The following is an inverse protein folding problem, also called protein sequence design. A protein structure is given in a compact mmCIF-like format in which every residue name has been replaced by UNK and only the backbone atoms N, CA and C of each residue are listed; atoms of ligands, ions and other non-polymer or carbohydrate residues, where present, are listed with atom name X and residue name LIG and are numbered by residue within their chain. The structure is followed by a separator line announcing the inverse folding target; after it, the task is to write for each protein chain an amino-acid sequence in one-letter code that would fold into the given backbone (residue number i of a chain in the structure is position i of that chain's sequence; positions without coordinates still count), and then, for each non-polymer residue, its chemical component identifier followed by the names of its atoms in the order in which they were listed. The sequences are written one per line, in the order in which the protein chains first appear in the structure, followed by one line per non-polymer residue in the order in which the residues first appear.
data_IF_450871357998
#
_entry.id   IF_450871357998
#
_cell.length_a   1.000
_cell.length_b   1.000
_cell.length_c   1.000
_cell.angle_alpha   90.00
_cell.angle_beta   90.00
_cell.angle_gamma   90.00
#
_symmetry.space_group_name_H-M   'P 1'
#
loop_
_entity.id
_entity.type
_entity.pdbx_description
1 polymer ?
#
# COMPACT_ATOMS: atom_id res chain seq x y z
N UNK A 1 -15.42 -1.49 17.63
CA UNK A 1 -14.14 -1.81 16.38
C UNK A 1 -12.45 -1.28 17.03
N UNK A 2 -11.88 -1.77 16.26
CA UNK A 2 -10.99 -1.61 16.66
C UNK A 2 -9.76 -0.36 16.18
N UNK A 3 -9.37 0.31 16.83
CA UNK A 3 -8.75 2.00 17.00
C UNK A 3 -7.48 2.10 17.06
N UNK A 4 -6.47 2.29 16.79
CA UNK A 4 -5.03 3.00 16.99
C UNK A 4 -5.60 4.22 17.43
N UNK A 5 -5.46 4.86 18.59
CA UNK A 5 -5.31 6.35 18.98
C UNK A 5 -3.97 6.63 18.49
N UNK A 6 -3.50 7.60 18.05
CA UNK A 6 -2.21 8.22 18.08
C UNK A 6 -2.75 9.99 18.95
N UNK A 7 -1.56 10.59 18.78
CA UNK A 7 -2.11 12.12 19.02
C UNK A 7 -2.78 12.91 18.09
N UNK A 8 -2.35 12.76 16.97
CA UNK A 8 -2.97 13.26 15.61
C UNK A 8 -3.87 12.75 14.79
N UNK A 9 -4.06 11.28 15.29
CA UNK A 9 -4.52 10.39 13.79
C UNK A 9 -5.56 9.13 15.17
N UNK A 10 -6.42 8.55 14.67
CA UNK A 10 -7.34 7.66 14.98
C UNK A 10 -7.44 6.24 14.16
N UNK A 11 -6.75 5.76 13.73
CA UNK A 11 -6.50 4.61 12.59
C UNK A 11 -7.43 3.40 12.97
N UNK A 12 -8.06 3.14 12.22
CA UNK A 12 -9.07 1.81 11.95
C UNK A 12 -8.52 0.63 11.82
N UNK A 13 -8.32 -0.02 12.20
CA UNK A 13 -7.52 -1.69 11.01
C UNK A 13 -8.81 -2.89 11.95
N UNK A 14 -8.51 -4.01 10.76
CA UNK A 14 -9.22 -5.50 10.69
C UNK A 14 -7.96 -6.65 11.15
N UNK A 15 -7.97 -7.60 12.00
CA UNK A 15 -6.93 -8.33 12.18
C UNK A 15 -7.90 -9.93 11.42
N UNK A 16 -7.36 -11.00 10.84
CA UNK A 16 -7.48 -11.94 10.27
C UNK A 16 -6.54 -13.37 10.90
N UNK A 17 -7.32 -14.14 11.00
CA UNK A 17 -6.10 -15.53 11.10
C UNK A 17 -5.30 -15.07 12.08
N UNK A 18 -4.55 -16.84 12.01
CA UNK A 18 -3.46 -16.28 13.19
C UNK A 18 -1.77 -16.83 12.18
N UNK A 19 -0.57 -16.65 12.91
CA UNK A 19 0.46 -16.82 12.18
C UNK A 19 1.27 -15.64 12.42
N UNK A 20 2.39 -15.35 11.71
CA UNK A 20 3.59 -14.48 11.33
C UNK A 20 2.76 -13.38 10.62
N UNK A 21 3.30 -11.94 11.07
CA UNK A 21 2.04 -11.02 10.67
C UNK A 21 2.64 -10.40 9.47
N UNK A 22 1.14 -9.79 8.60
CA UNK A 22 1.23 -9.58 7.57
C UNK A 22 0.40 -8.10 7.46
N UNK A 23 0.98 -7.06 7.20
CA UNK A 23 0.01 -5.93 6.79
C UNK A 23 0.21 -5.26 5.55
N UNK A 24 -1.67 -5.29 4.97
CA UNK A 24 -2.45 -4.88 3.86
C UNK A 24 -2.35 -3.62 3.90
N UNK A 25 -1.78 -2.94 2.60
CA UNK A 25 -1.68 -1.65 2.18
C UNK A 25 -2.57 -1.74 1.46
N UNK A 26 -3.97 -1.38 1.01
CA UNK A 26 -5.48 -1.86 0.18
C UNK A 26 -4.82 -0.41 -1.33
N UNK A 27 -5.89 -0.75 -2.02
CA UNK A 27 -5.95 0.29 -3.59
C UNK A 27 -6.65 1.07 -3.37
N UNK A 28 -6.64 1.83 -3.78
CA UNK A 28 -7.66 3.49 -4.21
C UNK A 28 -7.35 4.10 -3.31
N UNK A 29 -5.57 4.72 -3.71
CA UNK A 29 -4.90 6.14 -4.16
C UNK A 29 -5.16 6.48 -2.03
N UNK A 30 -5.30 7.74 -2.10
CA UNK A 30 -5.70 8.53 -0.44
C UNK A 30 -7.02 8.24 -0.32
N UNK A 31 -8.02 7.07 -0.59
CA UNK A 31 -8.75 6.60 -0.12
C UNK A 31 -8.70 5.35 0.14
N UNK A 32 -7.74 4.49 -0.03
CA UNK A 32 -7.23 3.20 0.47
C UNK A 32 -7.94 3.03 1.76
N UNK A 33 -8.63 2.14 2.27
CA UNK A 33 -9.07 1.66 3.14
C UNK A 33 -9.64 -0.47 3.31
N UNK A 34 -9.70 -0.38 3.75
CA UNK A 34 -9.89 -2.00 3.98
C UNK A 34 -10.58 -2.96 3.27
N UNK A 35 -11.77 -2.35 2.93
CA UNK A 35 -12.90 -2.92 2.28
C UNK A 35 -12.48 -2.85 0.34
N UNK A 36 -11.44 -1.80 0.18
CA UNK A 36 -10.94 -2.04 -1.07
C UNK A 36 -10.28 -3.02 -1.59
N UNK A 37 -9.95 -4.08 -0.93
CA UNK A 37 -9.53 -5.46 -1.24
C UNK A 37 -10.14 -6.67 -2.08
N UNK A 38 -11.59 -6.22 -1.14
CA UNK A 38 -13.06 -7.34 -2.15
C UNK A 38 -13.97 -6.63 -2.92
N UNK A 39 -13.84 -4.72 -3.05
CA UNK A 39 -14.79 -3.92 -3.32
C UNK A 39 -15.50 -4.33 -5.02
N UNK A 40 -16.55 -4.33 -5.14
CA UNK A 40 -16.74 -3.76 -6.52
C UNK A 40 -16.61 -2.06 -6.85
N UNK A 41 -16.41 -1.94 -8.15
CA UNK A 41 -16.32 -0.45 -8.43
C UNK A 41 -16.39 -0.49 -9.84
N UNK A 42 -16.83 0.81 -10.23
CA UNK A 42 -17.65 0.87 -11.44
C UNK A 42 -16.70 0.16 -12.64
N UNK A 43 -15.24 -0.66 -12.49
CA UNK A 43 -14.48 -1.05 -13.62
C UNK A 43 -14.95 -2.55 -13.13
N UNK A 44 -15.09 -2.83 -11.41
CA UNK A 44 -15.02 -4.22 -11.27
C UNK A 44 -16.52 -4.40 -10.80
N UNK A 45 -17.72 -4.51 -11.23
CA UNK A 45 -18.67 -4.56 -10.56
C UNK A 45 -18.71 -5.70 -9.96
N UNK A 46 -18.42 -6.66 -10.31
CA UNK A 46 -18.23 -8.37 -9.72
C UNK A 46 -17.22 -8.09 -8.62
N UNK A 47 -16.61 -7.33 -8.26
CA UNK A 47 -14.98 -7.40 -7.34
C UNK A 47 -14.09 -7.36 -8.00
N UNK A 48 -13.06 -7.11 -7.69
CA UNK A 48 -11.57 -7.61 -8.55
C UNK A 48 -11.55 -9.10 -8.82
N UNK A 49 -10.86 -9.15 -10.25
CA UNK A 49 -10.65 -10.64 -10.45
C UNK A 49 -9.31 -11.21 -10.19
N UNK A 50 -8.96 -10.81 -8.86
CA UNK A 50 -7.43 -10.97 -8.17
C UNK A 50 -7.73 -11.20 -6.76
N UNK A 51 -6.91 -11.76 -6.25
CA UNK A 51 -6.81 -12.39 -4.96
C UNK A 51 -7.23 -11.11 -3.72
N UNK A 52 -8.39 -11.28 -2.71
CA UNK A 52 -8.53 -10.62 -1.57
C UNK A 52 -7.53 -11.56 -0.75
N UNK A 53 -6.54 -10.78 -0.20
CA UNK A 53 -5.85 -11.01 1.21
C UNK A 53 -6.14 -11.39 2.57
N UNK A 54 -7.47 -10.43 2.93
CA UNK A 54 -7.81 -10.39 4.16
C UNK A 54 -8.36 -12.30 4.04
N UNK A 55 -8.85 -12.90 2.97
CA UNK A 55 -9.21 -14.63 3.45
C UNK A 55 -8.15 -15.26 2.66
N UNK A 56 -7.49 -14.88 1.61
CA UNK A 56 -6.73 -16.20 1.01
C UNK A 56 -5.38 -16.24 1.91
N UNK A 57 -5.14 -15.52 2.81
CA UNK A 57 -4.05 -15.32 3.47
C UNK A 57 -4.27 -16.16 5.40
N UNK A 58 -5.48 -15.81 5.23
CA UNK A 58 -5.74 -15.87 6.94
C UNK A 58 -5.53 -17.57 7.54
N UNK A 59 -5.30 -18.21 6.55
CA UNK A 59 -5.27 -19.58 6.74
C UNK A 59 -3.75 -19.97 7.84
N UNK A 60 -2.89 -18.89 7.37
CA UNK A 60 -1.78 -19.06 7.35
C UNK A 60 -0.48 -18.16 8.17
N UNK A 61 -1.30 -16.76 8.06
CA UNK A 61 -0.99 -15.40 8.04
C UNK A 61 -1.80 -14.87 9.47
N UNK A 62 -1.51 -13.51 10.35
CA UNK A 62 -2.11 -13.16 10.82
C UNK A 62 -2.01 -11.57 10.03
N UNK A 63 -3.20 -11.79 9.45
CA UNK A 63 -3.22 -10.71 8.42
C UNK A 63 -4.19 -9.20 9.02
N UNK A 64 -2.72 -7.85 8.80
CA UNK A 64 -3.65 -6.87 9.54
C UNK A 64 -4.18 -5.75 8.09
N UNK A 65 -5.06 -5.57 8.28
CA UNK A 65 -5.72 -4.62 7.45
C UNK A 65 -6.10 -3.38 7.73
N UNK A 66 -5.81 -1.89 7.58
CA UNK A 66 -6.19 -1.01 7.82
C UNK A 66 -6.49 0.10 6.79
N UNK A 67 -7.47 1.44 7.65
CA UNK A 67 -7.61 2.00 6.52
C UNK A 67 -6.69 3.19 6.78
N UNK A 68 -6.46 4.35 5.80
CA UNK A 68 -5.42 4.89 5.85
C UNK A 68 -5.74 6.43 6.13
N UNK A 69 -4.98 7.17 6.70
CA UNK A 69 -5.32 8.17 7.05
C UNK A 69 -6.36 8.87 6.28
N UNK A 70 -7.49 9.61 7.25
CA UNK A 70 -8.61 10.21 6.41
C UNK A 70 -9.20 9.40 5.25
N UNK A 71 -8.96 8.20 5.29
CA UNK A 71 -9.87 7.13 4.47
C UNK A 71 -10.48 6.33 5.34
N UNK A 72 -11.81 5.51 4.78
CA UNK A 72 -12.84 4.97 5.46
C UNK A 72 -13.36 5.49 6.66
N UNK A 73 -12.72 4.83 8.23
CA UNK A 73 -13.25 5.11 9.36
C UNK A 73 -12.01 5.64 9.91
N UNK A 74 -11.11 5.68 9.57
CA UNK A 74 -9.43 6.37 9.91
C UNK A 74 -10.01 7.93 9.88
N UNK A 75 -9.75 8.63 10.99
CA UNK A 75 -9.60 9.85 11.14
C UNK A 75 -7.81 10.57 11.33
N UNK A 76 -7.66 11.75 10.77
CA UNK A 76 -6.30 12.34 11.03
C UNK A 76 -6.34 13.96 10.81
N UNK A 77 -5.21 14.75 11.27
CA UNK A 77 -4.71 15.74 11.14
C UNK A 77 -4.20 15.83 9.56
N UNK A 78 -4.73 16.79 9.01
CA UNK A 78 -3.83 17.35 7.49
C UNK A 78 -2.87 18.58 7.94
N UNK A 79 -1.36 18.15 7.78
CA UNK A 79 -1.06 19.32 8.06
C UNK A 79 0.39 19.33 6.81
N UNK A 80 1.02 20.43 6.35
CA UNK A 80 1.59 20.99 5.06
C UNK A 80 3.12 20.04 4.78
N UNK A 81 2.94 19.67 6.06
CA UNK A 81 4.78 18.55 6.07
C UNK A 81 4.38 16.83 6.23
N UNK A 82 3.04 17.02 6.25
CA UNK A 82 2.81 15.11 6.07
C UNK A 82 3.16 14.70 4.43
N UNK A 83 3.74 13.60 4.32
CA UNK A 83 3.90 12.54 3.28
C UNK A 83 4.03 11.33 3.83
N UNK A 84 4.67 10.56 2.65
CA UNK A 84 4.76 9.39 2.92
C UNK A 84 5.32 8.70 4.47
N UNK A 85 6.14 9.23 4.82
CA UNK A 85 6.57 8.87 6.35
C UNK A 85 5.38 9.18 7.11
N UNK A 86 4.81 10.17 7.05
CA UNK A 86 3.80 10.03 8.25
C UNK A 86 2.70 8.58 8.42
N UNK A 87 2.53 8.23 6.86
CA UNK A 87 1.92 7.24 6.73
C UNK A 87 2.42 6.23 7.37
N UNK A 88 4.08 6.01 7.27
CA UNK A 88 4.43 4.69 7.90
C UNK A 88 5.10 4.77 8.92
N UNK A 89 4.45 6.13 9.67
CA UNK A 89 4.45 6.14 10.98
C UNK A 89 3.55 5.74 11.23
N UNK A 90 2.02 5.81 10.64
CA UNK A 90 0.82 5.25 11.21
C UNK A 90 0.94 3.55 11.32
N UNK A 91 1.34 3.27 10.37
CA UNK A 91 1.85 1.33 9.61
C UNK A 91 2.38 0.88 10.85
N UNK A 92 3.98 1.64 11.30
CA UNK A 92 4.91 1.07 12.43
C UNK A 92 4.27 1.07 13.81
N UNK A 93 3.25 1.98 14.10
CA UNK A 93 2.89 2.40 15.17
C UNK A 93 1.47 1.08 15.37
N UNK A 94 1.28 1.23 14.30
CA UNK A 94 0.07 -0.10 14.20
C UNK A 94 0.72 -1.78 15.14
N UNK A 95 1.32 -1.60 13.93
CA UNK A 95 2.20 -3.27 13.98
C UNK A 95 3.25 -3.18 15.40
N UNK A 96 3.69 -1.69 15.93
CA UNK A 96 3.91 -1.76 17.45
C UNK A 96 3.08 -2.20 18.50
N UNK A 97 1.66 -1.23 18.54
CA UNK A 97 0.59 -1.73 19.26
C UNK A 97 -0.08 -3.32 19.27
N UNK A 98 0.10 -3.85 18.13
CA UNK A 98 -0.05 -5.46 18.10
C UNK A 98 1.07 -6.15 18.78
N UNK A 99 2.01 -5.99 19.08
CA UNK A 99 3.18 -6.31 19.71
C UNK A 99 4.41 -7.10 18.98
N UNK A 100 4.05 -6.74 17.08
CA UNK A 100 4.77 -7.49 16.78
C UNK A 100 6.21 -6.60 15.98
N UNK A 101 7.22 -7.87 16.38
CA UNK A 101 8.83 -7.42 15.72
C UNK A 101 8.85 -7.31 14.53
N UNK A 102 8.66 -8.43 13.70
CA UNK A 102 8.60 -8.42 12.23
C UNK A 102 7.74 -8.88 11.45
N UNK A 103 7.77 -8.59 10.29
CA UNK A 103 6.20 -9.07 9.55
C UNK A 103 6.87 -8.64 8.01
N UNK A 104 5.48 -9.03 7.13
CA UNK A 104 5.44 -8.67 5.84
C UNK A 104 4.75 -7.46 5.75
N UNK A 105 4.89 -7.32 4.39
CA UNK A 105 4.01 -6.34 4.13
C UNK A 105 3.26 -7.22 2.23
N UNK A 106 2.28 -6.07 2.23
CA UNK A 106 1.07 -6.88 0.99
C UNK A 106 0.47 -4.99 0.52
N UNK A 107 0.81 -4.57 -1.08
CA UNK A 107 -0.18 -3.86 -0.72
C UNK A 107 -0.52 -3.85 -2.82
N UNK A 108 -1.32 -3.21 -2.86
CA UNK A 108 -2.40 -2.95 -4.48
C UNK A 108 -2.35 -1.88 -4.73
N UNK A 109 -2.20 -1.42 -5.62
CA UNK A 109 -2.25 0.19 -6.56
C UNK A 109 -1.04 0.92 -5.67
N UNK A 110 -1.68 2.27 -5.12
CA UNK A 110 -0.58 2.61 -3.53
C UNK A 110 -0.33 2.59 -3.21
N UNK A 111 -0.63 1.12 -2.27
CA UNK A 111 0.16 0.13 -1.49
C UNK A 111 1.44 -0.28 -2.03
N UNK A 112 1.77 -0.18 -3.29
CA UNK A 112 3.13 -0.56 -3.47
C UNK A 112 3.85 0.38 -2.79
N UNK A 113 3.28 1.64 -3.00
CA UNK A 113 4.45 2.42 -2.77
C UNK A 113 4.50 2.49 -1.16
N UNK A 114 3.31 2.38 -0.38
CA UNK A 114 3.71 2.40 1.20
C UNK A 114 4.60 0.65 1.44
N UNK A 115 4.40 -0.16 0.51
CA UNK A 115 5.66 -1.68 0.91
C UNK A 115 7.49 -0.94 1.00
N UNK A 116 7.36 0.15 -0.23
CA UNK A 116 8.52 1.27 -0.05
C UNK A 116 8.88 1.36 0.86
N UNK A 117 8.35 2.81 1.27
CA UNK A 117 8.24 3.36 2.21
C UNK A 117 8.51 2.77 3.10
N UNK A 118 7.74 1.73 3.65
CA UNK A 118 7.56 0.61 4.95
C UNK A 118 9.03 0.55 5.06
N UNK A 119 9.54 -0.57 4.30
CA UNK A 119 10.84 -1.05 4.23
C UNK A 119 12.15 0.23 4.36
N UNK A 120 11.67 1.44 4.02
CA UNK A 120 12.66 2.42 3.90
C UNK A 120 13.17 2.70 5.33
N UNK A 121 11.55 2.60 6.01
CA UNK A 121 11.61 3.05 7.45
C UNK A 121 11.81 2.13 8.38
N UNK A 122 11.44 0.68 7.95
CA UNK A 122 12.48 -0.41 8.81
C UNK A 122 12.54 -1.55 8.23
N UNK A 123 13.78 -1.17 7.82
CA UNK A 123 14.48 -2.51 6.58
C UNK A 123 14.91 -3.51 7.62
N UNK A 124 15.29 -3.30 8.93
CA UNK A 124 15.09 -4.98 9.82
C UNK A 124 13.86 -5.65 10.37
N UNK A 125 13.27 -4.75 10.00
CA UNK A 125 11.41 -5.02 10.69
C UNK A 125 10.82 -6.07 9.13
N UNK A 126 10.84 -5.54 8.15
CA UNK A 126 9.79 -6.16 6.76
C UNK A 126 10.55 -7.19 6.57
N UNK A 127 10.27 -8.21 6.49
CA UNK A 127 10.29 -9.26 6.02
C UNK A 127 10.32 -9.59 4.82
N UNK A 128 9.56 -9.38 3.97
CA UNK A 128 9.42 -9.49 2.73
C UNK A 128 8.24 -8.45 1.93
N UNK A 129 7.81 -7.97 0.91
CA UNK A 129 7.26 -7.47 0.51
C UNK A 129 6.55 -7.97 -1.16
N UNK A 130 4.98 -7.95 -0.56
CA UNK A 130 4.09 -8.45 -2.44
C UNK A 130 3.57 -7.35 -2.47
N UNK A 131 4.05 -6.43 -3.67
CA UNK A 131 3.65 -5.78 -4.36
C UNK A 131 2.98 -5.75 -5.84
N UNK A 132 1.66 -5.20 -5.71
CA UNK A 132 0.47 -5.68 -6.73
C UNK A 132 0.86 -4.48 -7.52
N UNK A 133 0.32 -3.97 -8.73
CA UNK A 133 -0.25 -3.54 -9.23
C UNK A 133 -0.07 -1.94 -8.71
N UNK A 134 1.64 -1.92 -8.80
CA UNK A 134 2.22 -0.02 -8.67
C UNK A 134 1.72 0.44 -8.91
N UNK A 135 1.34 1.95 -7.82
CA UNK A 135 1.43 3.35 -8.68
C UNK A 135 3.00 3.53 -9.18
N UNK A 136 2.71 4.90 -9.97
CA UNK A 136 4.28 5.68 -10.60
C UNK A 136 3.66 6.92 -11.23
N UNK A 137 4.81 7.32 -11.71
CA UNK A 137 4.67 8.48 -12.77
C UNK A 137 5.38 8.08 -13.68
N UNK A 138 4.93 8.08 -14.58
CA UNK A 138 4.39 7.91 -16.46
C UNK A 138 3.42 8.50 -17.41
N UNK A 139 3.93 9.57 -17.92
CA UNK A 139 2.90 9.92 -18.81
C UNK A 139 1.71 10.53 -17.60
N UNK A 140 1.10 10.52 -16.98
CA UNK A 140 -0.07 10.28 -16.03
C UNK A 140 0.11 11.21 -14.79
N UNK A 141 0.61 12.51 -15.11
CA UNK A 141 0.76 13.40 -14.07
C UNK A 141 -0.94 13.83 -13.28
N UNK A 142 -1.40 14.08 -14.61
CA UNK A 142 -2.83 14.35 -14.50
C UNK A 142 -3.63 13.83 -13.50
N UNK A 143 -3.33 12.45 -13.23
CA UNK A 143 -3.71 11.47 -12.40
C UNK A 143 -3.78 11.73 -11.37
N UNK A 144 -2.76 12.38 -10.64
CA UNK A 144 -2.31 12.56 -9.34
C UNK A 144 -2.43 13.82 -8.68
N UNK A 145 -2.53 14.92 -9.68
CA UNK A 145 -3.27 16.13 -9.60
C UNK A 145 -4.73 16.51 -9.04
N UNK A 146 -5.48 15.18 -9.82
CA UNK A 146 -6.69 14.86 -9.21
C UNK A 146 -7.31 14.32 -8.35
N UNK A 147 -5.99 13.37 -8.11
CA UNK A 147 -6.24 12.13 -6.48
C UNK A 147 -6.09 13.19 -5.48
N UNK A 148 -5.06 14.61 -5.48
CA UNK A 148 -4.91 15.47 -4.67
C UNK A 148 -5.79 16.58 -4.48
N UNK A 149 -6.67 17.11 -5.24
CA UNK A 149 -7.33 17.71 -5.55
C UNK A 149 -8.80 17.08 -4.77
N UNK A 150 -9.22 15.50 -5.11
CA UNK A 150 -10.16 14.70 -4.78
C UNK A 150 -10.37 14.65 -3.00
N UNK A 151 -9.20 14.44 -2.88
CA UNK A 151 -8.42 14.57 -1.28
C UNK A 151 -9.04 15.62 -0.13
N UNK A 152 -8.19 16.79 -1.08
CA UNK A 152 -8.43 17.99 -0.46
C UNK A 152 -10.15 18.38 -0.57
N UNK A 153 -11.53 17.93 -1.43
CA UNK A 153 -12.57 18.21 -1.21
C UNK A 153 -12.97 17.13 -0.24
N UNK A 154 -12.79 15.95 0.32
CA UNK A 154 -12.51 14.95 0.98
C UNK A 154 -12.62 15.78 2.46
N UNK A 155 -11.39 16.14 2.84
CA UNK A 155 -10.93 16.19 4.05
C UNK A 155 -11.64 17.42 4.22
N UNK A 156 -11.42 18.72 3.65
CA UNK A 156 -12.31 19.79 4.07
C UNK A 156 -14.54 19.73 4.42
N UNK A 157 -14.28 18.63 4.13
CA UNK A 157 -16.00 18.32 3.94
C UNK A 157 -16.09 18.31 6.02
N UNK A 158 -15.25 17.62 6.45
CA UNK A 158 -14.98 17.69 7.71
C UNK A 158 -14.43 18.71 8.35
N UNK A 159 -13.27 19.43 7.77
CA UNK A 159 -12.62 20.73 8.36
C UNK A 159 -12.37 21.37 7.37
N UNK A 160 -13.34 22.15 7.23
CA UNK A 160 -13.39 23.84 6.18
C UNK A 160 -12.28 24.54 6.66
N UNK A 161 -11.47 24.64 7.72
CA UNK A 161 -10.17 25.35 8.06
C UNK A 161 -8.93 25.35 6.91
N UNK A 162 -8.84 24.01 7.06
CA UNK A 162 -7.57 23.24 6.23
C UNK A 162 -7.36 24.38 4.54
N UNK A 163 -6.14 24.91 4.83
CA UNK A 163 -5.99 25.73 3.62
C UNK A 163 -5.32 24.84 2.12
N UNK A 164 -5.79 25.85 1.10
CA UNK A 164 -5.17 24.99 -0.17
C UNK A 164 -3.73 24.93 -0.03
N UNK A 165 -2.82 25.91 0.65
CA UNK A 165 -1.77 25.76 0.90
C UNK A 165 -1.31 24.58 1.10
N UNK A 166 -2.38 23.72 2.29
CA UNK A 166 -2.09 22.70 3.00
C UNK A 166 -2.10 21.69 2.08
N UNK A 167 -3.05 21.89 1.37
CA UNK A 167 -3.38 20.09 0.17
C UNK A 167 -2.06 20.56 -0.64
N UNK A 168 -1.74 21.75 -1.06
CA UNK A 168 -0.85 21.67 -2.11
C UNK A 168 0.44 20.98 -2.03
N UNK A 169 1.22 21.48 -0.79
CA UNK A 169 2.03 21.08 0.19
C UNK A 169 1.63 19.72 0.80
N UNK A 170 0.74 18.84 0.98
CA UNK A 170 0.92 17.57 1.57
C UNK A 170 0.58 16.78 0.00
N UNK A 171 0.21 16.95 -1.08
CA UNK A 171 0.11 16.69 -2.52
C UNK A 171 1.62 17.06 -3.22
N UNK A 172 2.68 17.77 -2.80
CA UNK A 172 3.59 17.56 -3.52
C UNK A 172 4.48 16.75 -2.65
N UNK A 173 4.58 16.42 -1.00
CA UNK A 173 4.91 15.65 -0.70
C UNK A 173 4.50 14.22 -1.18
N UNK A 174 3.31 14.14 -1.18
CA UNK A 174 2.91 12.47 -1.93
C UNK A 174 3.21 11.95 -3.12
N UNK A 175 2.77 13.31 -3.79
CA UNK A 175 2.97 13.01 -5.30
C UNK A 175 4.05 13.51 -5.90
N UNK A 176 4.95 14.99 -6.35
CA UNK A 176 5.90 15.90 -6.46
C UNK A 176 7.28 15.37 -6.64
N UNK A 177 7.42 14.10 -6.26
CA UNK A 177 8.46 12.69 -7.12
C UNK A 177 8.74 12.58 -8.38
N UNK A 178 8.95 11.75 -8.99
CA UNK A 178 8.93 10.37 -9.90
C UNK A 178 8.96 9.28 -9.60
N UNK A 179 9.33 8.06 -10.47
CA UNK A 179 9.53 6.57 -10.23
C UNK A 179 7.89 6.52 -9.50
N UNK A 180 7.99 5.77 -8.36
CA UNK A 180 6.74 5.30 -7.67
C UNK A 180 6.51 6.50 -6.01
N UNK A 181 7.18 7.53 -6.20
CA UNK A 181 6.70 8.95 -5.35
C UNK A 181 7.50 8.80 -4.00
N UNK A 182 7.14 7.42 -3.37
CA UNK A 182 7.86 7.03 -1.85
C UNK A 182 9.40 6.82 -1.89
N UNK A 183 10.06 6.36 -2.77
CA UNK A 183 11.42 5.95 -2.99
C UNK A 183 12.02 6.08 -4.45
N UNK A 184 13.30 6.75 -3.99
CA UNK A 184 13.97 6.45 -4.93
C UNK A 184 14.48 5.58 -5.54
N UNK A 185 15.17 5.59 -7.10
CA UNK A 185 16.00 4.51 -7.94
C UNK A 185 16.76 3.55 -7.23
N UNK A 186 17.52 4.54 -6.73
CA UNK A 186 18.94 4.30 -5.86
C UNK A 186 18.64 3.60 -4.67
N UNK A 187 17.06 3.85 -3.88
CA UNK A 187 16.78 2.63 -2.82
C UNK A 187 16.85 1.30 -3.07
N UNK A 188 15.82 1.26 -4.42
CA UNK A 188 15.18 -0.01 -5.11
C UNK A 188 16.48 -0.77 -5.82
N UNK A 189 17.56 -0.22 -6.21
CA UNK A 189 18.80 -0.95 -6.41
C UNK A 189 19.54 -1.30 -5.14
N UNK A 190 19.47 -0.73 -3.75
CA UNK A 190 19.99 -1.16 -2.77
C UNK A 190 18.98 -1.83 -1.91
N UNK A 191 17.60 -2.31 -2.48
CA UNK A 191 16.83 -2.74 -1.52
C UNK A 191 17.58 -4.67 -1.36
N UNK A 192 17.92 -5.23 -0.34
CA UNK A 192 17.65 -6.01 -0.07
C UNK A 192 16.36 -7.15 0.41
N UNK A 193 15.78 -5.90 0.91
CA UNK A 193 14.33 -7.40 0.97
C UNK A 193 13.64 -7.78 0.03
N UNK A 194 12.98 -8.70 0.45
CA UNK A 194 12.60 -9.83 -0.66
C UNK A 194 11.18 -9.40 -1.11
N UNK A 195 11.43 -9.04 -2.78
CA UNK A 195 10.17 -8.34 -3.37
C UNK A 195 9.34 -9.29 -3.77
N UNK A 196 8.18 -9.58 -4.25
CA UNK A 196 7.25 -10.49 -5.13
C UNK A 196 6.36 -9.39 -5.59
N UNK A 197 6.33 -9.01 -7.27
CA UNK A 197 5.79 -8.29 -8.19
C UNK A 197 4.69 -8.56 -8.94
N UNK A 198 3.53 -7.65 -8.84
CA UNK A 198 2.52 -8.50 -10.11
C UNK A 198 2.21 -6.98 -10.37
N UNK A 199 2.56 -7.45 -12.00
CA UNK A 199 3.15 -5.87 -12.58
C UNK A 199 1.71 -5.13 -12.76
N UNK A 200 1.99 -3.61 -12.90
CA UNK A 200 0.52 -2.56 -13.65
C UNK A 200 0.27 -3.04 -15.18
N UNK A 201 -0.94 -2.65 -15.85
CA UNK A 201 -1.17 -2.59 -17.07
C UNK A 201 -2.17 -1.37 -17.78
N UNK A 202 -1.96 -0.62 -16.45
CA UNK A 202 -3.00 0.38 -16.77
C UNK A 202 -2.03 2.17 -16.72
N UNK A 203 -2.85 3.40 -17.10
CA UNK A 203 -2.62 4.63 -16.94
C UNK A 203 -1.99 4.87 -15.53
N UNK A 204 -2.76 4.80 -14.62
CA UNK A 204 -2.26 4.82 -12.96
C UNK A 204 -1.43 3.70 -12.82
N UNK A 205 -1.34 2.73 -13.34
CA UNK A 205 -0.31 1.50 -12.82
C UNK A 205 0.46 1.30 -14.00
N UNK A 206 1.18 2.06 -14.60
CA UNK A 206 2.04 1.72 -16.10
C UNK A 206 2.93 0.77 -15.57
N UNK A 207 2.82 -0.03 -16.92
CA UNK A 207 3.98 -1.26 -17.44
C UNK A 207 5.25 -1.03 -17.33
N UNK A 208 5.52 0.21 -17.27
CA UNK A 208 6.46 1.12 -17.39
C UNK A 208 7.64 1.12 -15.97
N UNK A 209 6.47 1.34 -15.47
CA UNK A 209 7.04 1.49 -14.09
C UNK A 209 7.40 -0.04 -13.06
N UNK A 210 6.63 -0.80 -13.17
CA UNK A 210 6.59 -2.06 -13.40
C UNK A 210 8.00 -2.92 -13.49
N UNK A 211 7.93 -2.60 -14.90
CA UNK A 211 8.96 -3.09 -15.53
C UNK A 211 10.56 -2.65 -15.13
N UNK A 212 10.94 -1.26 -14.88
CA UNK A 212 11.78 -0.27 -13.92
C UNK A 212 12.02 -1.00 -12.29
N UNK A 213 10.90 -1.27 -11.82
CA UNK A 213 11.05 -1.90 -10.55
C UNK A 213 11.50 -3.35 -10.65
N UNK A 214 11.24 -4.27 -11.65
CA UNK A 214 12.07 -5.43 -11.53
C UNK A 214 13.53 -5.40 -12.16
N UNK A 215 14.06 -4.33 -13.20
CA UNK A 215 14.97 -4.41 -13.79
C UNK A 215 15.94 -3.86 -12.49
N UNK A 216 15.36 -2.83 -11.49
CA UNK A 216 16.10 -2.00 -10.44
C UNK A 216 16.58 -3.24 -9.21
N UNK A 217 15.75 -3.58 -8.81
CA UNK A 217 15.42 -4.66 -7.76
C UNK A 217 16.80 -5.94 -7.59
N UNK A 218 17.19 -6.10 -7.04
CA UNK A 218 18.47 -7.30 -6.93
C UNK A 218 17.65 -8.70 -6.52
N UNK A 219 16.65 -8.68 -5.69
CA UNK A 219 15.91 -9.50 -4.95
C UNK A 219 14.66 -9.53 -5.03
N UNK A 220 14.33 -9.89 -6.73
CA UNK A 220 12.58 -9.87 -6.98
C UNK A 220 12.18 -11.10 -7.96
N UNK A 221 10.91 -11.65 -6.94
CA UNK A 221 10.37 -12.30 -8.23
C UNK A 221 9.00 -11.51 -9.25
N UNK A 222 8.60 -11.87 -10.16
CA UNK A 222 7.90 -11.36 -11.13
C UNK A 222 6.65 -12.50 -11.45
N UNK A 223 5.72 -11.98 -11.18
CA UNK A 223 4.97 -13.00 -11.87
C UNK A 223 3.97 -11.91 -12.60
N UNK A 224 4.18 -11.92 -13.81
CA UNK A 224 3.34 -11.44 -15.29
C UNK A 224 1.78 -11.76 -15.40
N UNK A 225 1.50 -13.04 -15.02
CA UNK A 225 0.08 -13.29 -15.39
C UNK A 225 -0.80 -13.55 -14.25
N UNK A 226 -1.62 -12.68 -13.35
CA UNK A 226 -1.80 -13.03 -12.58
C UNK A 226 -3.01 -12.13 -11.78
N UNK A 227 -3.84 -11.36 -13.69
CA UNK A 227 -5.13 -10.71 -13.48
C UNK A 227 -6.08 -11.96 -14.05
N UNK A 228 -7.58 -11.73 -13.44
CA UNK A 228 -8.19 -12.72 -14.06
C UNK A 228 -8.53 -13.91 -13.28
N UNK A 229 -9.43 -14.50 -13.49
CA UNK A 229 -10.39 -15.52 -12.63
C UNK A 229 -9.18 -16.93 -13.11
N UNK A 230 -8.81 -17.23 -13.80
CA UNK A 230 -8.00 -17.98 -14.55
C UNK A 230 -6.34 -17.84 -13.74
N UNK A 231 -6.13 -17.00 -13.68
CA UNK A 231 -5.11 -16.92 -12.76
C UNK A 231 -4.96 -17.04 -11.47
N UNK A 232 -6.10 -16.73 -10.05
CA UNK A 232 -6.63 -16.58 -9.14
C UNK A 232 -5.81 -17.67 -8.47
N UNK A 233 -5.97 -18.67 -8.48
CA UNK A 233 -5.92 -19.80 -7.74
C UNK A 233 -3.74 -20.33 -7.75
N UNK A 234 -3.38 -19.87 -8.95
CA UNK A 234 -2.02 -20.31 -9.32
C UNK A 234 -1.07 -18.60 -8.36
N UNK A 235 -1.68 -17.38 -8.43
CA UNK A 235 -1.49 -16.27 -7.76
C UNK A 235 -1.58 -16.42 -6.28
N UNK A 236 -2.94 -16.74 -5.56
CA UNK A 236 -2.37 -17.21 -4.07
C UNK A 236 -1.44 -18.03 -3.67
N UNK A 237 -1.35 -19.18 -4.85
CA UNK A 237 -0.23 -20.36 -4.35
C UNK A 237 0.89 -20.07 -4.25
N UNK A 238 1.78 -18.70 -5.35
CA UNK A 238 2.50 -17.83 -5.62
C UNK A 238 3.26 -17.23 -4.78
N UNK A 239 2.12 -16.50 -4.21
CA UNK A 239 2.43 -15.99 -2.96
C UNK A 239 2.04 -15.82 -1.66
N UNK A 240 2.15 -17.06 -1.23
CA UNK A 240 1.96 -18.18 -0.35
C UNK A 240 3.12 -18.85 -0.42
N UNK A 241 3.68 -19.07 -1.34
CA UNK A 241 5.16 -19.79 -1.49
C UNK A 241 6.47 -18.83 -1.42
N UNK A 242 5.91 -17.81 -1.59
CA UNK A 242 6.72 -16.61 -1.64
C UNK A 242 7.09 -16.10 -0.23
N UNK A 243 5.81 -16.18 0.73
CA UNK A 243 5.45 -15.22 2.15
C UNK A 243 6.38 -16.44 3.03
N UNK A 244 5.83 -17.77 2.97
CA UNK A 244 6.42 -18.70 3.17
C UNK A 244 8.20 -18.89 3.58
N UNK A 245 8.78 -18.76 2.34
CA UNK A 245 9.97 -18.82 2.06
C UNK A 245 10.90 -17.88 3.07
N UNK A 246 10.16 -16.66 3.11
CA UNK A 246 10.88 -15.35 3.55
C UNK A 246 10.03 -15.14 4.84
N UNK A 247 9.55 -15.93 5.19
CA UNK A 247 9.25 -16.01 6.75
C UNK A 247 10.39 -16.43 7.85
N UNK A 248 10.65 -15.80 8.36
CA UNK A 248 12.15 -15.81 9.69
C UNK A 248 11.53 -17.13 10.57
N UNK A 249 12.53 -17.74 10.95
CA UNK A 249 12.32 -19.33 11.31
C UNK A 249 12.25 -18.63 12.98
#
# INVERSE_FOLDING_TARGET
MPMLKRADTEIYYEVYGAGFPILLYAPGGLKSEVNMWGGASPNYPNGFPWMDPRTALADKYTVIAMDQRNAGKSVADVKPDHGWHTFAADHLALIDHLGFKKFHVMGGCIGGSYCFEAIEQAPDRVASAVIQNPIGLWENRDNWDAAVKGYGETVRKRDPSISQATIDSFGRNMFGGDFVFSVTRDFVKGCRTPLFLQPGIDKPHPAHTSAEIAALAPNIEVQKDWRGPEFLQESIRKVHAFLERNTPK
#
